data_IF_177990201935
#
_entry.id   IF_177990201935
#
_cell.length_a   1.000
_cell.length_b   1.000
_cell.length_c   1.000
_cell.angle_alpha   90.00
_cell.angle_beta   90.00
_cell.angle_gamma   90.00
#
_symmetry.space_group_name_H-M   'P 1'
#
loop_
_entity.id
_entity.type
_entity.pdbx_description
1 polymer ?
#
# COMPACT_ATOMS: atom_id res chain seq x y z
N UNK A 1 -29.73 13.24 -20.57
CA UNK A 1 -28.96 12.56 -19.52
C UNK A 1 -27.63 12.81 -20.15
N UNK A 2 -26.57 13.09 -19.46
CA UNK A 2 -25.29 13.02 -20.30
C UNK A 2 -24.19 12.29 -19.67
N UNK A 3 -23.87 10.93 -20.15
CA UNK A 3 -22.72 10.17 -19.50
C UNK A 3 -21.36 9.76 -19.94
N UNK A 4 -20.11 10.20 -19.45
CA UNK A 4 -18.98 9.42 -20.15
C UNK A 4 -18.42 8.15 -19.41
N UNK A 5 -18.26 7.28 -19.59
CA UNK A 5 -17.27 6.31 -19.17
C UNK A 5 -16.03 5.91 -19.59
N UNK A 6 -15.56 5.26 -18.65
CA UNK A 6 -14.13 5.18 -19.27
C UNK A 6 -13.53 3.36 -18.67
N UNK A 7 -13.02 2.86 -19.29
CA UNK A 7 -12.48 1.63 -19.50
C UNK A 7 -11.53 1.92 -18.02
N UNK A 8 -11.12 0.74 -17.45
CA UNK A 8 -10.75 0.68 -16.04
C UNK A 8 -9.54 -0.60 -15.93
N UNK A 9 -8.40 -0.56 -16.22
CA UNK A 9 -7.64 -1.89 -15.85
C UNK A 9 -7.60 -1.88 -14.06
N UNK A 10 -8.95 -2.54 -13.83
CA UNK A 10 -8.45 -2.90 -12.03
C UNK A 10 -7.65 -3.95 -11.56
N UNK A 11 -7.20 -4.95 -12.46
CA UNK A 11 -6.54 -5.99 -12.14
C UNK A 11 -5.12 -6.38 -11.90
N UNK A 12 -4.74 -4.72 -11.59
CA UNK A 12 -3.18 -4.48 -11.17
C UNK A 12 -3.23 -3.75 -9.91
N UNK A 13 -2.21 -3.96 -9.37
CA UNK A 13 -1.70 -3.09 -8.14
C UNK A 13 -0.42 -2.42 -8.74
N UNK A 14 -0.74 -1.16 -8.70
CA UNK A 14 0.35 -0.50 -8.78
C UNK A 14 0.88 0.72 -8.16
N UNK A 15 2.22 0.54 -7.23
CA UNK A 15 2.77 1.38 -6.20
C UNK A 15 4.08 2.37 -7.12
N UNK A 16 3.96 3.45 -6.40
CA UNK A 16 4.98 4.41 -6.61
C UNK A 16 5.29 5.34 -5.16
N UNK A 17 6.37 5.30 -5.41
CA UNK A 17 6.65 6.52 -4.39
C UNK A 17 7.20 7.79 -4.84
N UNK A 18 6.81 9.13 -3.83
CA UNK A 18 7.54 10.03 -4.22
C UNK A 18 8.10 11.36 -3.12
N UNK A 19 7.92 12.47 -3.01
CA UNK A 19 8.30 13.39 -2.27
C UNK A 19 7.28 13.38 -1.17
N UNK A 20 6.05 13.04 -1.76
CA UNK A 20 4.42 13.26 -0.42
C UNK A 20 4.55 12.21 0.30
N UNK A 21 4.51 10.94 -0.24
CA UNK A 21 4.41 9.83 0.01
C UNK A 21 4.22 8.57 -0.95
N UNK A 22 3.49 7.62 -0.69
CA UNK A 22 3.55 6.49 -1.31
C UNK A 22 2.33 6.23 -1.91
N UNK A 23 1.50 6.05 -2.83
CA UNK A 23 0.74 5.75 -3.77
C UNK A 23 0.38 4.27 -4.29
N UNK A 24 -0.76 3.54 -3.35
CA UNK A 24 -0.76 2.30 -4.53
C UNK A 24 -2.53 2.65 -5.06
N UNK A 25 -2.37 2.03 -6.15
CA UNK A 25 -3.92 2.04 -7.21
C UNK A 25 -4.12 0.50 -7.10
N UNK A 26 -5.15 0.03 -6.80
CA UNK A 26 -5.54 -1.22 -7.22
C UNK A 26 -7.36 -1.23 -7.10
N UNK A 27 -7.68 -0.18 -8.10
CA UNK A 27 -9.09 0.32 -8.16
C UNK A 27 -9.32 1.35 -7.99
N UNK A 28 -8.82 1.63 -6.59
CA UNK A 28 -8.83 2.85 -5.76
C UNK A 28 -7.41 3.05 -5.28
N UNK A 29 -7.42 4.54 -5.06
CA UNK A 29 -5.78 5.09 -4.98
C UNK A 29 -5.57 4.81 -3.11
N UNK A 30 -5.08 4.43 -2.45
CA UNK A 30 -4.36 4.47 -1.36
C UNK A 30 -3.07 5.89 -0.95
N UNK A 31 -3.39 6.76 -0.78
CA UNK A 31 -2.02 7.61 -0.54
C UNK A 31 -1.35 7.28 1.10
N UNK A 32 -0.50 6.93 1.12
CA UNK A 32 0.20 6.97 2.70
C UNK A 32 1.42 8.42 2.78
N UNK A 33 1.24 9.37 3.99
CA UNK A 33 2.04 10.20 3.83
C UNK A 33 3.44 9.60 3.92
N UNK A 34 4.60 10.07 3.80
CA UNK A 34 6.07 9.61 3.74
C UNK A 34 6.45 9.34 5.52
N UNK A 35 6.39 9.76 6.35
CA UNK A 35 6.63 9.76 7.93
C UNK A 35 5.52 8.41 8.00
N UNK A 36 4.61 8.59 8.15
CA UNK A 36 3.58 7.46 8.55
C UNK A 36 4.21 5.80 7.38
N UNK A 37 4.60 6.10 6.18
CA UNK A 37 5.12 4.66 5.48
C UNK A 37 6.03 4.38 6.31
N UNK A 38 7.10 5.06 6.70
CA UNK A 38 8.60 5.18 6.85
C UNK A 38 8.08 4.30 8.21
N UNK A 39 7.21 4.98 9.23
CA UNK A 39 7.10 4.13 10.75
C UNK A 39 5.91 2.99 10.63
N UNK A 40 5.54 2.77 8.98
CA UNK A 40 4.78 1.16 8.80
C UNK A 40 5.62 0.30 8.58
N UNK A 41 6.76 0.85 7.48
CA UNK A 41 7.62 -0.60 7.68
C UNK A 41 8.62 -0.56 8.77
N UNK A 42 9.08 0.22 9.78
CA UNK A 42 9.93 0.46 10.65
C UNK A 42 9.12 -0.30 12.12
N UNK A 43 7.50 -0.11 12.05
CA UNK A 43 7.05 -1.18 13.08
C UNK A 43 5.96 -2.07 12.72
N UNK A 44 6.84 -3.01 11.36
CA UNK A 44 5.92 -4.12 10.87
C UNK A 44 5.84 -5.43 11.87
N UNK A 45 4.62 -6.21 11.62
CA UNK A 45 4.24 -7.02 12.57
C UNK A 45 3.74 -6.73 14.67
N UNK A 46 3.71 -5.21 14.36
CA UNK A 46 3.89 -4.46 15.94
C UNK A 46 2.27 -4.48 15.95
N UNK A 47 1.49 -3.93 15.16
CA UNK A 47 -0.04 -3.33 15.20
C UNK A 47 -0.62 -4.20 14.10
N UNK A 48 -1.72 -5.05 14.24
CA UNK A 48 -2.56 -5.55 13.04
C UNK A 48 -3.55 -4.58 12.33
N UNK A 49 -3.42 -3.70 13.18
CA UNK A 49 -4.75 -2.21 12.25
C UNK A 49 -3.40 -1.27 12.05
N UNK A 50 -2.14 -1.24 11.93
CA UNK A 50 -1.70 -0.36 11.24
C UNK A 50 -0.15 -0.50 10.70
N UNK A 51 -0.27 -0.21 9.38
CA UNK A 51 0.95 -0.85 8.57
C UNK A 51 1.03 -1.87 8.41
N UNK A 52 1.87 -2.38 7.99
CA UNK A 52 2.39 -3.96 7.34
C UNK A 52 2.05 -4.98 8.50
N UNK A 53 1.44 -5.99 8.24
CA UNK A 53 1.74 -7.29 9.23
C UNK A 53 1.55 -8.66 8.42
N UNK A 54 2.17 -9.90 9.15
CA UNK A 54 2.45 -11.00 8.10
C UNK A 54 1.23 -11.90 8.91
N UNK A 55 0.28 -12.13 8.03
CA UNK A 55 -1.11 -13.28 8.10
C UNK A 55 -0.94 -14.40 7.48
N UNK A 56 -1.10 -15.64 7.51
CA UNK A 56 -0.82 -16.85 7.35
C UNK A 56 -0.38 -17.16 5.64
N UNK A 57 0.56 -16.44 5.44
CA UNK A 57 1.31 -16.17 4.11
C UNK A 57 0.61 -15.16 3.10
N UNK A 58 0.74 -14.03 3.71
CA UNK A 58 0.19 -12.89 3.25
C UNK A 58 0.39 -11.79 4.08
N UNK A 59 0.80 -10.46 3.54
CA UNK A 59 0.93 -8.60 3.99
C UNK A 59 -0.06 -8.16 4.02
N UNK A 60 -0.49 -7.96 5.08
CA UNK A 60 -1.70 -7.19 5.13
C UNK A 60 -1.61 -5.80 5.43
N UNK A 61 -1.71 -4.57 4.52
CA UNK A 61 -1.53 -3.10 4.94
C UNK A 61 -2.33 -2.82 5.44
N UNK A 62 -2.59 -2.10 6.56
CA UNK A 62 -4.11 -1.41 7.18
C UNK A 62 -3.53 -0.17 7.39
N UNK A 63 -4.11 0.61 6.69
CA UNK A 63 -4.41 2.50 6.71
C UNK A 63 -5.03 2.93 6.71
N UNK A 64 -5.85 3.68 7.67
CA UNK A 64 -7.18 5.11 8.60
C UNK A 64 -8.22 3.87 8.09
N UNK A 65 -8.11 3.02 8.56
CA UNK A 65 -9.24 2.11 8.61
C UNK A 65 -10.10 1.02 7.79
N UNK A 66 -9.12 1.08 6.54
CA UNK A 66 -8.87 0.68 5.50
C UNK A 66 -7.92 -0.62 5.52
N UNK A 67 -8.39 -1.83 5.26
CA UNK A 67 -7.09 -2.82 5.11
C UNK A 67 -6.91 -3.71 2.89
N UNK A 68 -5.77 -3.40 2.97
CA UNK A 68 -5.21 -4.25 1.80
C UNK A 68 -4.93 -5.24 2.04
N UNK A 69 -4.84 -6.76 1.51
CA UNK A 69 -3.96 -7.94 1.47
C UNK A 69 -3.51 -8.16 0.06
N UNK A 70 -1.89 -8.19 0.24
CA UNK A 70 -0.99 -8.91 -0.35
C UNK A 70 -0.83 -10.12 -0.08
N UNK A 71 -0.26 -10.51 -1.33
CA UNK A 71 0.48 -12.23 -1.53
C UNK A 71 1.79 -11.28 -0.91
N UNK A 72 2.58 -12.61 -0.07
CA UNK A 72 3.99 -12.03 0.50
C UNK A 72 4.76 -11.43 -0.63
N UNK A 73 5.16 -11.78 -1.89
CA UNK A 73 5.78 -11.24 -2.61
C UNK A 73 5.53 -9.36 -2.95
N UNK A 74 3.79 -9.28 -3.24
CA UNK A 74 3.85 -8.07 -3.51
C UNK A 74 3.90 -6.98 -2.26
N UNK A 75 3.33 -7.99 -1.02
CA UNK A 75 3.93 -6.78 0.38
C UNK A 75 5.43 -6.95 0.67
N UNK A 76 6.00 -7.63 0.15
CA UNK A 76 7.79 -7.33 0.18
C UNK A 76 8.17 -5.61 -0.71
N UNK A 77 7.80 -6.50 -1.99
CA UNK A 77 7.99 -5.30 -2.96
C UNK A 77 7.70 -4.01 -2.50
N UNK A 78 6.28 -3.93 -1.48
CA UNK A 78 6.06 -2.56 -1.26
C UNK A 78 6.96 -2.43 -0.38
N UNK A 79 7.40 -2.91 0.51
CA UNK A 79 8.52 -2.56 1.63
C UNK A 79 9.58 -2.14 1.14
N UNK A 80 10.24 -2.91 0.26
CA UNK A 80 11.69 -2.51 -0.53
C UNK A 80 11.21 -1.04 -0.99
N UNK A 81 10.00 -1.06 -2.00
CA UNK A 81 9.91 0.46 -2.54
C UNK A 81 10.23 1.69 -1.24
N UNK A 82 9.22 1.23 0.03
CA UNK A 82 9.33 2.23 1.05
C UNK A 82 10.91 3.04 1.30
N UNK A 83 11.46 1.64 1.72
CA UNK A 83 12.87 1.88 2.03
C UNK A 83 13.95 2.30 1.20
N UNK A 84 13.58 1.61 -0.48
CA UNK A 84 14.33 2.29 -1.15
C UNK A 84 14.64 3.83 -1.35
N UNK A 85 12.82 4.10 -1.08
CA UNK A 85 12.43 5.74 -1.42
C UNK A 85 13.09 6.29 0.11
N UNK A 86 13.65 6.26 0.97
CA UNK A 86 12.90 6.88 2.06
C UNK A 86 14.43 6.61 3.73
N UNK A 87 14.99 5.18 3.36
CA UNK A 87 15.51 5.08 4.06
C UNK A 87 17.08 4.35 3.75
#
# INVERSE_FOLDING_TARGET
MSAIEFDRNIDKVFAQADELGVWINCGWTVGIPKDVAVDYVNSRNTNPNAGFFDHQGNVILSHNGGKITFTQQEGEALIDLIKTAYL
#
